data_IF_707375970768
#
_entry.id   IF_707375970768
#
_cell.length_a   1.000
_cell.length_b   1.000
_cell.length_c   1.000
_cell.angle_alpha   90.00
_cell.angle_beta   90.00
_cell.angle_gamma   90.00
#
_symmetry.space_group_name_H-M   'P 1'
#
loop_
_entity.id
_entity.type
_entity.pdbx_description
1 polymer ?
#
# COMPACT_ATOMS: atom_id res chain seq x y z
N UNK A 1 -11.63 -7.32 3.85
CA UNK A 1 -10.52 -7.59 2.66
C UNK A 1 -9.61 -6.23 2.73
N UNK A 2 -8.69 -5.51 2.36
CA UNK A 2 -8.39 -4.69 2.35
C UNK A 2 -8.21 -3.64 1.66
N UNK A 3 -8.19 -2.45 1.66
CA UNK A 3 -8.16 -1.60 0.66
C UNK A 3 -6.96 -0.31 0.92
N UNK A 4 -6.42 -0.06 -0.12
CA UNK A 4 -5.82 1.22 -0.08
C UNK A 4 -5.79 1.84 -1.35
N UNK A 5 -4.66 3.40 -1.46
CA UNK A 5 -4.70 4.42 -1.72
C UNK A 5 -2.98 4.76 -1.49
N UNK A 6 -2.48 5.45 -2.68
CA UNK A 6 -1.34 6.48 -2.85
C UNK A 6 -1.61 7.23 -3.83
N UNK A 7 -1.49 8.70 -3.45
CA UNK A 7 -1.48 9.87 -4.45
C UNK A 7 0.26 10.61 -4.56
N UNK A 8 0.85 10.86 -5.49
CA UNK A 8 1.78 12.13 -5.28
C UNK A 8 1.21 13.17 -6.42
N UNK A 9 0.97 14.27 -6.26
CA UNK A 9 1.06 15.46 -6.57
C UNK A 9 0.79 16.90 -6.22
N UNK A 10 0.56 18.21 -6.77
CA UNK A 10 -0.19 19.28 -5.76
C UNK A 10 -0.71 18.78 -4.49
N UNK A 11 -0.19 19.69 -3.58
CA UNK A 11 -0.83 19.63 -2.04
C UNK A 11 -2.03 19.54 -2.62
N UNK A 12 -2.91 19.03 -1.63
CA UNK A 12 -4.22 18.88 -1.66
C UNK A 12 -4.51 17.83 0.05
N UNK A 13 -5.95 18.43 0.38
CA UNK A 13 -6.45 18.01 1.90
C UNK A 13 -6.64 16.63 1.82
N UNK A 14 -5.98 16.05 2.97
CA UNK A 14 -6.13 14.53 2.94
C UNK A 14 -7.38 14.11 2.78
N UNK A 15 -8.49 14.92 3.43
CA UNK A 15 -9.86 13.97 3.19
C UNK A 15 -10.22 14.57 1.81
N UNK A 16 -10.02 15.12 0.92
CA UNK A 16 -10.27 15.21 -0.28
C UNK A 16 -10.04 14.29 -1.26
N UNK A 17 -8.93 13.00 -0.63
CA UNK A 17 -9.10 11.94 -1.10
C UNK A 17 -9.13 10.56 -0.41
N UNK A 18 -9.75 10.88 1.07
CA UNK A 18 -9.77 9.51 1.75
C UNK A 18 -11.02 9.36 2.43
N UNK A 19 -12.01 10.99 2.36
CA UNK A 19 -13.56 10.55 2.84
C UNK A 19 -14.28 11.59 1.91
N UNK A 20 -13.83 12.40 1.52
CA UNK A 20 -14.77 13.18 0.54
C UNK A 20 -15.32 12.35 -1.09
N UNK A 21 -14.35 11.68 -1.65
CA UNK A 21 -15.06 11.24 -2.62
C UNK A 21 -15.77 10.30 -2.79
N UNK A 22 -16.68 10.46 -3.27
CA UNK A 22 -18.12 9.16 -3.77
C UNK A 22 -17.85 7.83 -3.46
N UNK A 23 -16.51 7.42 -4.39
CA UNK A 23 -16.13 5.72 -4.06
C UNK A 23 -14.53 6.38 -3.15
N UNK A 24 -14.59 7.27 -2.20
CA UNK A 24 -13.14 7.59 -1.42
C UNK A 24 -13.30 6.16 -0.80
N UNK A 25 -11.46 5.85 0.16
CA UNK A 25 -11.30 4.84 0.86
C UNK A 25 -12.47 4.51 2.28
N UNK A 26 -12.83 5.91 2.99
CA UNK A 26 -13.82 5.93 3.59
C UNK A 26 -15.48 5.16 3.19
N UNK A 27 -15.72 5.12 1.94
CA UNK A 27 -16.50 4.30 1.04
C UNK A 27 -16.13 2.85 1.00
N UNK A 28 -15.23 3.21 0.37
CA UNK A 28 -14.75 1.38 0.50
C UNK A 28 -14.74 0.55 1.68
N UNK A 29 -14.87 1.23 2.81
CA UNK A 29 -14.50 0.70 3.98
C UNK A 29 -15.63 -0.42 4.32
N UNK A 30 -16.81 0.08 3.75
CA UNK A 30 -18.17 -0.67 3.94
C UNK A 30 -19.19 -0.71 3.03
N UNK A 31 -18.38 -0.66 2.01
CA UNK A 31 -19.70 -0.22 0.87
C UNK A 31 -18.81 -0.15 -0.79
N UNK A 32 -17.72 -1.01 -1.01
CA UNK A 32 -16.53 -1.53 -1.52
C UNK A 32 -17.41 -1.80 -3.43
N UNK A 33 -17.36 -1.42 -4.25
CA UNK A 33 -17.47 -1.86 -5.36
C UNK A 33 -17.25 -3.32 -5.90
N UNK A 34 -16.18 -3.37 -5.62
CA UNK A 34 -15.22 -4.88 -6.57
C UNK A 34 -14.86 -5.09 -4.89
N UNK A 35 -15.61 -6.36 -4.83
CA UNK A 35 -15.98 -7.33 -4.09
C UNK A 35 -15.40 -9.07 -4.12
N UNK A 36 -14.29 -8.88 -5.25
CA UNK A 36 -13.59 -10.08 -5.62
C UNK A 36 -13.05 -10.65 -4.48
N UNK A 37 -12.82 -12.24 -4.34
CA UNK A 37 -12.44 -12.69 -2.87
C UNK A 37 -13.57 -12.47 -2.04
N UNK A 38 -14.58 -11.98 -1.65
CA UNK A 38 -15.42 -11.87 -0.68
C UNK A 38 -15.63 -10.88 0.69
N UNK A 39 -15.88 -10.35 1.26
CA UNK A 39 -15.51 -9.30 2.37
C UNK A 39 -16.19 -7.88 1.83
N UNK A 40 -17.54 -7.22 2.57
CA UNK A 40 -17.27 -5.74 2.18
C UNK A 40 -17.01 -4.84 3.04
N UNK A 41 -16.87 -5.35 4.42
CA UNK A 41 -16.27 -4.28 5.48
C UNK A 41 -15.03 -4.45 6.13
N UNK A 42 -14.36 -3.40 6.10
CA UNK A 42 -13.39 -3.22 6.67
C UNK A 42 -12.86 -2.25 8.08
N UNK A 43 -13.33 -3.05 9.00
CA UNK A 43 -13.67 -2.58 10.40
C UNK A 43 -12.14 -2.91 11.47
N UNK A 44 -11.56 -3.60 11.16
CA UNK A 44 -10.42 -3.86 11.69
C UNK A 44 -8.89 -2.87 11.70
N UNK A 45 -9.36 -2.15 11.50
CA UNK A 45 -8.05 -0.83 11.84
C UNK A 45 -8.15 -0.10 10.54
N UNK A 46 -7.46 1.32 10.19
CA UNK A 46 -7.49 1.92 9.22
C UNK A 46 -5.84 2.43 9.41
N UNK A 47 -5.29 3.31 8.23
CA UNK A 47 -4.05 4.66 8.42
C UNK A 47 -4.46 5.23 7.64
N UNK A 48 -3.26 6.14 7.87
CA UNK A 48 -2.78 7.24 6.91
C UNK A 48 -1.45 7.92 7.12
N UNK A 49 -0.31 7.63 5.70
CA UNK A 49 1.09 8.06 6.11
C UNK A 49 0.64 9.10 5.06
N UNK A 50 1.12 10.84 5.48
CA UNK A 50 1.39 11.90 4.20
C UNK A 50 3.06 12.33 4.77
N UNK A 51 3.51 13.20 3.09
CA UNK A 51 4.61 13.32 3.62
C UNK A 51 4.34 15.05 3.66
N UNK A 52 5.25 15.22 5.16
CA UNK A 52 4.86 17.09 5.84
C UNK A 52 5.33 17.99 4.08
N UNK A 53 4.76 18.93 4.10
CA UNK A 53 5.32 20.41 2.97
C UNK A 53 6.50 20.59 4.05
N UNK A 54 7.93 20.70 3.46
CA UNK A 54 9.18 21.45 3.49
C UNK A 54 9.57 22.63 3.18
N UNK A 55 10.08 23.35 3.60
CA UNK A 55 10.64 24.73 2.77
C UNK A 55 11.47 24.26 1.72
N UNK A 56 11.55 24.90 0.63
CA UNK A 56 12.53 25.11 -0.77
C UNK A 56 13.58 24.69 -0.12
N UNK A 57 14.37 24.01 -0.42
CA UNK A 57 15.81 23.43 0.16
C UNK A 57 16.24 22.44 1.19
N UNK A 58 15.20 22.16 1.83
CA UNK A 58 15.13 21.79 2.93
C UNK A 58 15.61 20.41 2.34
N UNK A 59 16.15 19.07 3.20
CA UNK A 59 15.88 17.73 3.21
C UNK A 59 14.62 17.17 3.35
N UNK A 60 13.90 16.00 2.58
CA UNK A 60 12.09 16.04 2.29
C UNK A 60 11.80 15.03 3.67
N UNK A 61 11.48 15.65 4.48
CA UNK A 61 10.75 15.00 5.76
C UNK A 61 10.43 13.84 5.97
N UNK A 62 10.57 13.03 6.65
CA UNK A 62 10.06 11.80 7.42
C UNK A 62 8.57 11.84 6.99
N UNK A 63 8.01 10.69 6.34
CA UNK A 63 6.63 11.23 6.43
C UNK A 63 5.59 10.87 7.89
N UNK A 64 4.82 11.60 8.66
CA UNK A 64 4.22 11.20 9.73
C UNK A 64 3.06 10.18 9.48
N UNK A 65 2.71 9.41 10.48
CA UNK A 65 1.54 8.34 10.21
C UNK A 65 0.96 8.28 11.11
N UNK A 66 -0.57 8.17 11.14
CA UNK A 66 -1.40 8.28 11.61
C UNK A 66 -2.36 6.85 11.52
N UNK A 67 -2.30 5.94 13.00
CA UNK A 67 -2.44 4.08 12.57
C UNK A 67 -4.03 4.19 13.69
N UNK A 68 -4.92 3.66 13.95
CA UNK A 68 -6.04 3.29 14.47
C UNK A 68 -6.63 1.98 14.23
N UNK A 69 -6.79 1.02 15.23
CA UNK A 69 -7.36 -0.10 15.38
C UNK A 69 -8.34 0.35 15.34
N UNK A 70 -9.34 0.86 15.15
CA UNK A 70 -11.01 1.30 14.80
C UNK A 70 -11.28 1.20 13.47
N UNK A 71 -13.01 1.06 13.40
CA UNK A 71 -13.12 1.91 12.04
C UNK A 71 -12.52 3.02 11.23
N UNK A 72 -12.46 3.34 10.27
CA UNK A 72 -12.44 4.66 9.82
C UNK A 72 -13.82 5.73 9.67
N UNK A 73 -14.85 4.83 10.08
CA UNK A 73 -16.02 5.47 10.22
C UNK A 73 -16.72 6.24 11.26
N UNK A 74 -15.58 5.61 12.08
CA UNK A 74 -15.67 5.91 13.46
C UNK A 74 -14.73 7.17 14.15
N UNK A 75 -13.92 7.22 13.68
CA UNK A 75 -12.37 8.30 14.01
C UNK A 75 -13.05 9.57 13.43
N UNK A 76 -13.62 10.09 14.57
CA UNK A 76 -13.85 11.43 14.39
C UNK A 76 -12.52 12.44 14.35
N UNK A 77 -11.62 12.02 15.41
CA UNK A 77 -10.19 12.65 15.59
C UNK A 77 -9.56 12.62 14.51
N UNK A 78 -9.47 11.61 13.69
CA UNK A 78 -8.67 11.39 12.29
C UNK A 78 -9.75 12.30 11.16
N UNK A 79 -11.13 12.30 11.11
CA UNK A 79 -11.49 13.18 10.46
C UNK A 79 -11.06 14.73 9.78
N UNK A 80 -11.02 15.35 11.78
CA UNK A 80 -10.89 16.36 12.03
C UNK A 80 -8.72 16.86 10.96
N UNK A 81 -8.24 15.70 11.49
CA UNK A 81 -6.81 15.80 11.30
C UNK A 81 -6.86 15.52 9.35
N UNK A 82 -7.76 14.51 8.82
CA UNK A 82 -7.54 14.83 7.43
C UNK A 82 -8.15 16.12 6.55
N UNK A 83 -8.85 16.56 7.42
CA UNK A 83 -9.55 17.84 6.89
C UNK A 83 -8.35 19.28 7.03
N UNK A 84 -7.34 19.19 8.02
CA UNK A 84 -6.64 19.82 8.48
C UNK A 84 -5.63 20.06 7.83
N UNK A 85 -5.02 18.27 7.00
CA UNK A 85 -3.55 17.90 6.74
C UNK A 85 -4.23 18.12 5.25
N UNK A 86 -2.94 19.28 4.63
CA UNK A 86 -2.35 19.38 2.90
C UNK A 86 -1.21 18.37 2.96
N UNK A 87 -1.04 17.68 1.78
CA UNK A 87 0.28 16.83 1.22
C UNK A 87 0.52 17.06 0.00
N UNK A 88 1.33 16.82 -0.57
CA UNK A 88 1.98 16.49 -1.96
C UNK A 88 1.60 15.34 -2.09
N UNK A 89 1.98 14.26 -1.16
CA UNK A 89 1.89 12.89 -0.94
C UNK A 89 1.17 12.49 0.11
N UNK A 90 1.05 11.16 0.05
CA UNK A 90 -0.22 10.67 1.04
C UNK A 90 0.04 9.15 0.09
N UNK A 91 -0.19 8.00 1.50
CA UNK A 91 -0.57 6.53 1.18
C UNK A 91 -1.55 6.60 2.45
N UNK A 92 -2.86 6.03 1.65
CA UNK A 92 -3.80 5.18 3.03
C UNK A 92 -4.47 3.69 2.89
N UNK A 93 -4.88 3.56 4.33
CA UNK A 93 -5.60 2.43 3.51
C UNK A 93 -5.97 1.75 5.14
N UNK A 94 -7.32 0.75 4.14
CA UNK A 94 -8.57 0.40 5.62
C UNK A 94 -7.80 -0.93 5.37
N UNK A 95 -8.34 -1.37 6.58
CA UNK A 95 -8.08 -3.01 7.21
C UNK A 95 -9.32 -4.24 7.32
N UNK A 96 -9.50 -5.27 6.88
CA UNK A 96 -9.76 -6.37 7.25
C UNK A 96 -8.97 -7.50 7.93
N UNK A 97 -9.11 -7.69 9.23
CA UNK A 97 -8.13 -8.67 9.66
C UNK A 97 -8.42 -9.85 9.24
N UNK A 98 -7.52 -11.15 8.93
CA UNK A 98 -7.56 -12.45 8.56
C UNK A 98 -8.03 -13.34 9.92
N UNK A 99 -8.98 -13.91 10.00
CA UNK A 99 -9.11 -15.13 11.32
C UNK A 99 -7.78 -15.01 12.33
N UNK A 100 -7.39 -14.64 13.21
CA UNK A 100 -6.39 -15.08 14.51
C UNK A 100 -5.34 -14.23 14.39
N UNK A 101 -5.34 -13.28 13.56
CA UNK A 101 -4.62 -11.86 13.24
C UNK A 101 -5.01 -10.68 14.22
N UNK A 102 -3.76 -10.16 15.21
CA UNK A 102 -4.35 -9.17 16.10
C UNK A 102 -4.80 -8.04 15.13
N UNK A 103 -5.59 -7.14 16.06
CA UNK A 103 -6.54 -6.27 15.64
C UNK A 103 -6.17 -4.99 16.48
N UNK A 104 -4.67 -4.16 16.08
CA UNK A 104 -4.31 -3.36 16.82
C UNK A 104 -4.01 -2.11 16.00
N UNK A 105 -3.32 -0.72 16.52
CA UNK A 105 -2.84 0.14 15.48
C UNK A 105 -1.43 -0.39 14.46
N UNK A 106 -0.36 -0.99 15.51
CA UNK A 106 0.46 -1.30 14.78
C UNK A 106 0.17 -2.69 13.27
N UNK A 107 -0.97 -3.30 13.48
CA UNK A 107 -1.16 -3.81 12.30
C UNK A 107 -1.77 -3.37 11.22
N UNK A 108 -2.16 -2.21 11.68
CA UNK A 108 -2.43 -1.05 10.34
C UNK A 108 -2.03 -0.49 9.32
N UNK A 109 -1.60 -0.48 8.30
CA UNK A 109 -0.82 0.09 7.53
C UNK A 109 -1.38 1.38 7.51
N UNK A 110 -0.12 2.62 6.82
CA UNK A 110 1.10 2.34 6.01
C UNK A 110 2.30 1.91 7.19
N UNK A 111 2.61 1.00 6.75
CA UNK A 111 4.15 0.32 7.36
C UNK A 111 4.96 1.53 6.85
N UNK A 112 6.33 1.69 7.45
CA UNK A 112 7.51 2.58 6.97
C UNK A 112 8.94 2.64 7.59
N UNK A 113 9.53 2.90 6.82
CA UNK A 113 11.23 3.03 7.16
C UNK A 113 11.28 4.12 6.62
N UNK A 114 12.24 5.37 7.46
CA UNK A 114 12.61 6.88 6.69
C UNK A 114 11.54 7.26 5.78
N UNK A 115 11.74 7.56 4.26
CA UNK A 115 10.69 8.07 2.95
C UNK A 115 10.28 6.87 3.12
N UNK A 116 9.95 5.79 3.34
CA UNK A 116 9.18 4.72 2.80
C UNK A 116 7.79 4.64 3.78
N UNK A 117 6.66 4.54 2.86
CA UNK A 117 5.20 3.64 3.50
C UNK A 117 4.79 3.10 2.34
N UNK A 118 4.48 1.94 3.01
CA UNK A 118 3.69 0.93 2.34
C UNK A 118 2.19 0.37 2.78
N UNK A 119 2.11 -0.70 1.91
CA UNK A 119 0.86 -1.20 2.53
C UNK A 119 0.63 -2.52 1.87
N UNK A 120 -0.12 -3.59 2.01
CA UNK A 120 -0.60 -4.54 1.25
C UNK A 120 -2.34 -5.11 1.53
N UNK A 121 -2.73 -5.01 0.36
CA UNK A 121 -4.00 -5.51 0.48
C UNK A 121 -3.98 -7.11 -0.31
N UNK A 122 -4.80 -7.89 0.50
CA UNK A 122 -4.04 -9.25 0.42
C UNK A 122 -4.65 -9.98 1.42
N UNK A 123 -4.23 -11.35 1.13
CA UNK A 123 -3.48 -12.52 1.94
C UNK A 123 -2.54 -13.35 1.50
N UNK A 124 -1.65 -13.69 2.74
CA UNK A 124 -0.67 -14.96 2.22
C UNK A 124 -1.10 -15.80 2.68
N UNK A 125 -1.03 -17.35 1.60
CA UNK A 125 -1.58 -18.35 2.29
C UNK A 125 -0.84 -19.06 3.10
N UNK A 126 -1.61 -20.06 3.79
CA UNK A 126 -0.68 -20.51 4.80
C UNK A 126 -0.28 -19.94 5.49
N UNK A 127 -0.02 -18.77 5.82
CA UNK A 127 0.30 -18.08 6.75
C UNK A 127 0.71 -18.70 8.48
N UNK A 128 1.48 -18.64 9.47
CA UNK A 128 2.68 -18.05 8.93
C UNK A 128 3.77 -18.85 8.22
N UNK A 129 3.14 -21.06 8.08
CA UNK A 129 4.42 -21.92 8.10
C UNK A 129 5.23 -21.71 6.75
N UNK A 130 3.91 -21.37 5.39
CA UNK A 130 4.33 -21.02 4.52
C UNK A 130 5.23 -20.31 4.04
N UNK A 131 5.68 -19.15 4.51
CA UNK A 131 6.62 -18.10 4.10
C UNK A 131 7.56 -18.20 5.19
N UNK A 132 8.09 -19.41 6.03
CA UNK A 132 9.24 -19.69 6.39
C UNK A 132 10.33 -19.39 5.81
N UNK A 133 10.36 -19.87 4.31
CA UNK A 133 11.73 -19.49 3.54
C UNK A 133 11.43 -18.47 2.95
N UNK A 134 11.07 -17.53 2.44
CA UNK A 134 11.52 -15.79 2.86
C UNK A 134 11.37 -15.21 3.69
N UNK A 135 11.35 -15.63 4.98
CA UNK A 135 11.26 -14.95 5.88
C UNK A 135 12.85 -15.33 6.34
N UNK A 136 13.40 -16.38 6.39
CA UNK A 136 14.61 -17.07 6.56
C UNK A 136 15.77 -16.16 5.51
N UNK A 137 15.08 -15.11 4.61
CA UNK A 137 16.31 -14.16 4.33
C UNK A 137 16.72 -13.09 4.91
N UNK A 138 15.57 -12.69 6.12
CA UNK A 138 15.93 -11.67 7.01
C UNK A 138 16.90 -12.00 8.02
N UNK A 139 17.38 -10.55 8.45
CA UNK A 139 18.05 -10.70 9.80
C UNK A 139 17.12 -11.06 10.90
N UNK A 140 17.23 -11.93 11.97
CA UNK A 140 16.80 -12.52 13.01
C UNK A 140 15.99 -10.89 13.63
N UNK A 141 16.98 -10.09 13.48
CA UNK A 141 16.29 -8.76 14.74
C UNK A 141 15.21 -8.39 13.77
N UNK A 142 14.90 -8.18 12.13
CA UNK A 142 14.14 -7.67 11.55
C UNK A 142 13.20 -8.05 11.70
N UNK A 143 12.72 -9.76 12.02
CA UNK A 143 11.83 -10.91 12.39
C UNK A 143 11.42 -10.63 13.99
N UNK A 144 12.25 -10.29 14.78
CA UNK A 144 12.01 -9.80 16.25
C UNK A 144 11.43 -8.15 16.21
N UNK A 145 11.49 -7.50 15.21
CA UNK A 145 10.59 -5.92 15.49
C UNK A 145 10.21 -6.26 14.56
N UNK A 146 8.94 -6.71 13.80
CA UNK A 146 7.90 -6.80 12.77
C UNK A 146 6.67 -5.61 14.21
N UNK A 147 6.35 -5.00 12.79
CA UNK A 147 4.77 -3.83 13.74
C UNK A 147 4.13 -4.62 14.45
N UNK A 148 3.77 -5.70 13.51
CA UNK A 148 2.84 -7.09 14.22
C UNK A 148 3.21 -8.12 13.61
N UNK A 149 2.41 -9.46 14.36
CA UNK A 149 2.79 -10.90 13.70
C UNK A 149 1.65 -10.99 12.50
N UNK A 150 1.76 -10.11 11.91
CA UNK A 150 0.65 -10.46 10.54
C UNK A 150 1.73 -10.68 9.04
N UNK A 151 1.02 -11.05 8.07
CA UNK A 151 1.82 -11.54 6.87
C UNK A 151 1.73 -9.97 6.02
N UNK A 152 1.04 -9.00 6.50
CA UNK A 152 1.68 -7.95 5.90
C UNK A 152 2.72 -7.22 6.63
N UNK A 153 3.10 -6.84 7.75
CA UNK A 153 4.49 -6.60 8.20
C UNK A 153 5.50 -7.49 8.09
N UNK A 154 5.07 -8.73 7.65
CA UNK A 154 6.74 -9.48 6.91
C UNK A 154 6.71 -9.03 6.00
N UNK A 155 5.54 -9.00 4.80
CA UNK A 155 5.78 -8.92 3.48
C UNK A 155 6.69 -7.06 3.28
N UNK A 156 6.19 -6.10 4.47
CA UNK A 156 7.08 -4.90 4.62
C UNK A 156 8.63 -5.45 5.05
N UNK A 157 8.88 -5.91 5.79
CA UNK A 157 10.02 -6.42 6.64
C UNK A 157 10.70 -6.74 5.18
N UNK A 158 10.69 -7.68 4.36
CA UNK A 158 11.03 -8.10 3.15
C UNK A 158 11.44 -7.34 2.01
N UNK A 159 10.51 -6.13 1.73
CA UNK A 159 10.57 -5.06 0.85
C UNK A 159 11.97 -4.35 1.69
N UNK A 160 11.57 -3.85 2.91
CA UNK A 160 12.21 -3.04 3.72
C UNK A 160 13.85 -3.28 3.26
N UNK A 161 14.16 -5.41 3.33
CA UNK A 161 15.10 -5.23 3.86
C UNK A 161 15.47 -5.61 2.31
N UNK A 162 15.71 -5.59 1.52
CA UNK A 162 15.95 -5.28 -0.31
C UNK A 162 16.06 -3.49 -0.81
N UNK A 163 15.16 -2.84 -0.34
CA UNK A 163 15.22 -1.55 -0.18
C UNK A 163 16.93 -0.79 0.25
N UNK A 164 17.03 -1.86 1.70
CA UNK A 164 18.03 -1.60 2.39
C UNK A 164 19.29 -1.97 1.61
N UNK A 165 19.66 -2.77 0.73
CA UNK A 165 20.22 -3.38 0.28
C UNK A 165 20.56 -2.42 -1.23
N UNK A 166 19.76 -1.74 -1.01
CA UNK A 166 20.10 -0.92 -2.59
C UNK A 166 18.55 -1.78 -3.72
N UNK A 167 18.16 -2.05 -3.89
CA UNK A 167 17.41 -2.63 -4.70
C UNK A 167 16.37 -1.60 -5.37
N UNK A 168 16.02 -1.47 -6.93
CA UNK A 168 15.03 -0.83 -7.24
C UNK A 168 13.64 -1.05 -6.84
N UNK A 169 12.81 0.07 -6.23
CA UNK A 169 11.62 -0.14 -5.46
C UNK A 169 10.70 -1.10 -6.25
N UNK A 170 10.63 -0.80 -7.77
CA UNK A 170 10.10 -1.82 -8.21
C UNK A 170 10.15 -3.26 -8.54
N UNK A 171 11.74 -3.67 -8.53
CA UNK A 171 12.41 -4.63 -8.05
C UNK A 171 12.12 -5.56 -7.08
N UNK A 172 12.01 -4.91 -6.13
CA UNK A 172 12.03 -5.25 -4.67
C UNK A 172 10.30 -5.73 -4.65
N UNK A 173 9.79 -4.94 -5.26
CA UNK A 173 8.25 -5.77 -4.92
C UNK A 173 7.70 -6.65 -5.70
N UNK A 174 8.49 -6.65 -6.75
CA UNK A 174 8.17 -7.95 -7.47
C UNK A 174 8.99 -9.12 -7.22
N UNK A 175 10.20 -9.04 -6.53
CA UNK A 175 10.91 -10.28 -6.25
C UNK A 175 10.50 -10.73 -4.60
N UNK A 176 9.39 -9.98 -3.85
CA UNK A 176 8.50 -10.22 -2.66
C UNK A 176 7.72 -10.84 -3.78
N UNK A 177 6.77 -10.49 -4.41
CA UNK A 177 5.57 -11.21 -4.61
C UNK A 177 5.74 -12.75 -5.51
N UNK A 178 6.91 -12.63 -6.53
CA UNK A 178 7.13 -13.78 -6.88
C UNK A 178 7.52 -15.18 -6.03
N UNK A 179 8.62 -14.41 -4.93
CA UNK A 179 8.95 -15.44 -3.54
C UNK A 179 7.59 -16.05 -2.77
N UNK A 180 7.09 -15.03 -2.48
CA UNK A 180 5.85 -15.28 -1.80
C UNK A 180 4.60 -16.17 -2.45
N UNK A 181 4.68 -16.17 -3.61
CA UNK A 181 3.96 -16.80 -4.56
C UNK A 181 4.22 -18.54 -5.19
N UNK A 182 5.68 -18.29 -4.98
CA UNK A 182 6.59 -19.50 -5.23
C UNK A 182 5.87 -20.25 -3.23
N UNK A 183 6.53 -19.84 -2.55
CA UNK A 183 6.08 -20.31 -1.60
C UNK A 183 4.79 -20.47 -0.82
N UNK A 184 3.81 -19.46 -0.99
CA UNK A 184 2.23 -19.88 -1.08
C UNK A 184 1.77 -19.74 -1.96
N UNK A 185 1.41 -20.79 -3.26
CA UNK A 185 1.13 -20.06 -4.20
C UNK A 185 -0.82 -19.88 -4.36
N UNK A 186 -1.23 -19.11 -4.68
CA UNK A 186 -2.34 -18.34 -4.60
C UNK A 186 -2.49 -17.42 -3.70
N UNK A 187 -1.77 -16.75 -2.95
CA UNK A 187 -1.82 -15.53 -2.27
C UNK A 187 -2.19 -14.55 -3.25
N UNK A 188 -3.06 -13.46 -2.54
CA UNK A 188 -3.08 -12.26 -2.97
C UNK A 188 -2.15 -10.54 -2.68
N UNK A 189 -1.51 -10.35 -3.30
CA UNK A 189 -0.55 -9.85 -3.33
C UNK A 189 -0.86 -8.15 -3.97
N UNK A 190 -0.94 -7.61 -3.57
CA UNK A 190 -1.51 -6.29 -4.07
C UNK A 190 -0.65 -5.64 -3.06
N UNK A 191 0.68 -5.05 -3.72
CA UNK A 191 1.53 -3.77 -2.55
C UNK A 191 1.46 -2.42 -3.15
N UNK A 192 1.98 -1.91 -2.20
CA UNK A 192 1.19 -0.84 -2.90
C UNK A 192 2.80 -0.15 -1.95
N UNK A 193 3.39 0.75 -2.64
CA UNK A 193 4.93 1.57 -1.81
C UNK A 193 4.79 2.76 -2.62
N UNK A 194 5.65 4.02 -1.37
CA UNK A 194 5.63 5.34 -2.28
C UNK A 194 6.95 5.78 -1.13
N UNK A 195 7.44 6.59 -1.86
CA UNK A 195 8.67 7.67 -1.48
C UNK A 195 8.44 8.69 -1.19
N UNK A 196 6.95 9.44 -1.27
CA UNK A 196 6.85 10.79 -1.83
C UNK A 196 6.94 11.35 -2.71
N UNK A 197 7.91 11.07 -3.65
CA UNK A 197 7.88 11.26 -5.31
C UNK A 197 7.30 10.65 -6.18
N UNK A 198 7.44 9.24 -6.03
CA UNK A 198 7.00 7.75 -7.16
C UNK A 198 5.48 7.32 -6.04
N UNK A 199 5.06 6.08 -7.40
CA UNK A 199 4.42 4.97 -6.66
C UNK A 199 5.02 4.00 -7.04
N UNK A 200 4.91 2.98 -6.08
CA UNK A 200 5.05 1.81 -7.03
C UNK A 200 3.98 0.09 -6.32
N UNK A 201 3.43 -0.09 -7.34
CA UNK A 201 2.30 -0.78 -6.93
C UNK A 201 1.91 -2.48 -8.10
N UNK A 202 1.62 -3.19 -7.21
CA UNK A 202 1.68 -4.35 -7.79
C UNK A 202 -0.12 -4.85 -7.34
N UNK A 203 -0.66 -5.04 -9.38
CA UNK A 203 -1.88 -6.23 -9.00
C UNK A 203 -1.80 -7.85 -9.38
N UNK A 204 -1.72 -8.19 -7.75
CA UNK A 204 -1.77 -9.32 -7.76
C UNK A 204 -3.30 -10.07 -6.71
N UNK A 205 -3.87 -10.85 -8.15
CA UNK A 205 -5.33 -11.06 -6.80
C UNK A 205 -6.38 -9.90 -6.56
N UNK A 206 -6.21 -8.97 -6.56
CA UNK A 206 -7.01 -8.15 -6.56
C UNK A 206 -7.35 -6.90 -7.29
N UNK A 207 -8.18 -5.65 -7.74
CA UNK A 207 -8.50 -4.81 -8.23
C UNK A 207 -7.26 -3.90 -7.93
N UNK A 208 -6.90 -3.01 -8.65
CA UNK A 208 -5.88 -2.21 -8.76
C UNK A 208 -6.40 -1.54 -10.02
N UNK A 209 -6.30 -0.20 -9.74
CA UNK A 209 -6.56 1.38 -10.60
C UNK A 209 -5.96 2.17 -10.85
N UNK A 210 -5.58 2.91 -11.99
CA UNK A 210 -4.79 4.03 -11.38
C UNK A 210 -4.92 5.40 -12.40
N UNK A 211 -5.17 6.20 -11.99
CA UNK A 211 -4.74 7.73 -12.87
C UNK A 211 -3.96 8.74 -12.62
N UNK A 212 -3.06 8.98 -14.00
CA UNK A 212 -2.10 9.24 -14.24
C UNK A 212 -2.09 10.64 -15.19
N UNK A 213 -2.18 12.16 -14.92
CA UNK A 213 -2.26 13.22 -15.59
C UNK A 213 -0.57 13.98 -15.46
N UNK A 214 -0.74 15.15 -16.21
CA UNK A 214 0.66 16.02 -16.32
C UNK A 214 1.38 16.02 -14.48
N UNK A 215 0.10 16.48 -13.71
CA UNK A 215 0.07 16.76 -12.73
C UNK A 215 0.05 16.03 -10.98
N UNK A 216 -0.43 15.14 -11.60
CA UNK A 216 -0.83 13.99 -10.33
C UNK A 216 -0.93 12.50 -10.57
N UNK A 217 -0.43 11.83 -10.09
CA UNK A 217 -0.53 10.23 -9.57
C UNK A 217 -1.52 10.23 -8.76
N UNK A 218 -2.40 9.07 -8.81
CA UNK A 218 -3.37 8.55 -8.18
C UNK A 218 -3.07 6.79 -8.48
N UNK A 219 -2.75 5.83 -7.31
CA UNK A 219 -2.94 4.48 -7.32
C UNK A 219 -4.00 4.09 -6.34
N UNK A 220 -5.27 3.07 -6.28
CA UNK A 220 -5.80 2.65 -5.62
C UNK A 220 -6.78 1.58 -6.14
N UNK A 221 -7.20 0.97 -5.07
CA UNK A 221 -7.89 -0.22 -5.14
C UNK A 221 -9.27 -0.42 -5.68
N UNK A 222 -10.20 0.96 -5.95
CA UNK A 222 -11.15 0.98 -7.04
C UNK A 222 -10.92 2.71 -7.44
N UNK A 223 -11.33 3.06 -8.42
CA UNK A 223 -11.60 4.51 -8.96
C UNK A 223 -12.12 5.22 -7.53
N UNK A 224 -11.98 6.73 -7.23
CA UNK A 224 -12.39 7.19 -6.29
C UNK A 224 -13.52 7.90 -6.35
N UNK A 225 -13.81 8.20 -7.70
CA UNK A 225 -15.25 8.75 -8.68
C UNK A 225 -15.00 8.27 -9.85
N UNK A 226 -16.73 8.42 -10.65
CA UNK A 226 -16.85 8.04 -11.81
C UNK A 226 -16.03 8.86 -12.78
N UNK A 227 -15.23 9.73 -12.46
CA UNK A 227 -14.65 10.87 -13.40
C UNK A 227 -13.67 9.98 -15.05
N UNK A 228 -13.38 10.09 -15.88
CA UNK A 228 -12.51 9.80 -16.83
C UNK A 228 -11.23 10.11 -16.35
N UNK A 229 -10.04 9.32 -16.94
CA UNK A 229 -8.84 8.96 -16.77
C UNK A 229 -8.56 7.80 -15.91
N UNK A 230 -9.33 7.72 -15.09
CA UNK A 230 -8.85 5.57 -14.73
C UNK A 230 -8.96 4.61 -15.50
N UNK A 231 -7.54 4.32 -15.34
CA UNK A 231 -7.27 2.88 -15.70
C UNK A 231 -7.19 1.52 -14.67
N UNK A 232 -7.72 0.32 -15.22
CA UNK A 232 -8.20 -0.96 -14.80
C UNK A 232 -6.04 -1.57 -14.53
N UNK A 233 -5.57 -1.60 -13.70
CA UNK A 233 -4.03 -2.21 -14.05
C UNK A 233 -4.25 -3.88 -13.93
N UNK A 234 -4.01 -4.03 -15.32
CA UNK A 234 -4.03 -5.62 -15.65
C UNK A 234 -3.83 -7.16 -14.29
N UNK A 235 -4.13 -8.16 -14.08
CA UNK A 235 -3.50 -8.61 -13.32
C UNK A 235 -1.87 -9.30 -13.64
N UNK A 236 -1.18 -9.25 -12.46
CA UNK A 236 0.16 -9.94 -12.63
C UNK A 236 1.14 -8.59 -13.02
N UNK A 237 0.93 -7.37 -13.04
CA UNK A 237 1.18 -6.15 -13.10
C UNK A 237 1.98 -5.65 -12.28
N UNK A 238 3.35 -5.10 -12.54
CA UNK A 238 3.60 -3.78 -11.61
C UNK A 238 3.35 -2.46 -11.95
N UNK A 239 2.85 -1.36 -11.39
CA UNK A 239 2.64 -0.36 -11.87
C UNK A 239 4.19 0.88 -11.17
N UNK A 240 4.58 1.99 -12.24
CA UNK A 240 5.50 2.93 -11.69
C UNK A 240 4.55 4.01 -11.72
N UNK A 241 4.39 4.67 -11.29
CA UNK A 241 3.56 5.97 -11.61
C UNK A 241 4.26 7.31 -10.75
N UNK A 242 4.11 8.30 -11.42
CA UNK A 242 4.68 9.70 -11.10
C UNK A 242 3.98 10.82 -11.82
N UNK A 243 3.92 11.83 -11.19
CA UNK A 243 3.05 12.91 -12.47
C UNK A 243 3.39 12.73 -13.90
N UNK A 244 2.89 13.10 -14.63
CA UNK A 244 3.15 12.71 -15.83
C UNK A 244 3.75 11.67 -16.94
N UNK A 245 3.59 10.28 -15.74
CA UNK A 245 4.19 9.33 -15.98
C UNK A 245 3.85 8.04 -15.64
N UNK A 246 3.55 6.93 -16.60
CA UNK A 246 3.05 5.81 -16.14
C UNK A 246 3.81 4.62 -16.64
N UNK A 247 3.88 3.73 -16.05
CA UNK A 247 4.66 2.37 -16.37
C UNK A 247 4.17 1.36 -16.05
N UNK A 248 3.63 0.45 -17.26
CA UNK A 248 2.78 -0.59 -16.35
C UNK A 248 3.68 -2.04 -16.83
N UNK A 249 4.11 -3.12 -16.24
CA UNK A 249 4.97 -3.82 -16.62
C UNK A 249 5.07 -5.14 -16.10
N UNK A 250 4.61 -6.43 -16.74
CA UNK A 250 4.33 -7.95 -15.97
C UNK A 250 5.50 -8.05 -15.19
N UNK A 251 4.85 -9.11 -14.33
CA UNK A 251 5.32 -9.49 -12.69
C UNK A 251 6.04 -11.20 -13.30
N UNK A 252 7.14 -10.42 -14.14
CA UNK A 252 8.00 -11.62 -14.26
C UNK A 252 9.00 -11.89 -13.49
N UNK A 253 9.78 -13.29 -13.41
CA UNK A 253 11.04 -12.95 -12.96
C UNK A 253 12.30 -12.74 -14.08
N UNK A 254 12.72 -11.79 -13.48
CA UNK A 254 13.79 -11.35 -14.15
C UNK A 254 15.04 -12.16 -14.62
N UNK A 255 15.25 -13.43 -15.04
CA UNK A 255 16.30 -14.01 -15.38
C UNK A 255 17.63 -12.90 -15.59
N UNK A 256 18.30 -12.79 -15.46
CA UNK A 256 19.46 -12.22 -15.82
C UNK A 256 19.83 -13.11 -17.03
N UNK A 257 19.95 -12.59 -18.42
CA UNK A 257 20.62 -13.03 -19.19
C UNK A 257 22.00 -13.18 -19.55
N UNK A 258 22.33 -13.86 -18.84
CA UNK A 258 23.68 -13.90 -19.06
C UNK A 258 24.27 -14.19 -20.39
N UNK A 259 25.15 -12.70 -21.22
CA UNK A 259 25.63 -13.01 -22.40
C UNK A 259 27.36 -13.00 -22.18
#
# INVERSE_FOLDING_TARGET
MCRHLAYVGPPVTMSSLVLEPPHGLLRQSYAPRDMRGGGTVNADGFGAGWYPAVPVGSPGADPVRYRSASPMWTDAAFAAVAGATTAGALLAAVRSATVGMPVTASASAPFGEGRWLFSHNGVVRGWPAAVAGPAAELPVTDLLTLDAPTDSALLWALVRHRLRAGAEPGAALTGVVLAVEQAAPGSRLNLLLTDGAAIWATAWGHALSVRVDAAAALVSSEPLDDGIGWEEVPHRHLVTARPGQLRLAPLTSTTPQTR
#
